data_IF_990646897111
#
_entry.id   IF_990646897111
#
_cell.length_a   1.000
_cell.length_b   1.000
_cell.length_c   1.000
_cell.angle_alpha   90.00
_cell.angle_beta   90.00
_cell.angle_gamma   90.00
#
_symmetry.space_group_name_H-M   'P 1'
#
loop_
_entity.id
_entity.type
_entity.pdbx_description
1 polymer ?
#
# COMPACT_ATOMS: atom_id res chain seq x y z
N UNK A 1 26.12 2.25 59.00
CA UNK A 1 26.14 3.51 57.70
C UNK A 1 26.65 2.27 56.62
N UNK A 2 25.20 2.13 55.97
CA UNK A 2 24.76 1.70 54.77
C UNK A 2 24.68 2.67 53.41
N UNK A 3 25.32 3.09 52.42
CA UNK A 3 24.97 3.87 51.75
C UNK A 3 24.03 3.00 50.95
N UNK A 4 23.27 3.47 50.05
CA UNK A 4 22.21 3.43 49.34
C UNK A 4 22.77 4.00 48.06
N UNK A 5 23.15 2.99 46.87
CA UNK A 5 23.77 3.37 45.64
C UNK A 5 22.75 3.29 44.62
N UNK A 6 21.73 4.60 44.55
CA UNK A 6 20.71 4.71 42.66
C UNK A 6 21.29 3.94 42.13
N UNK A 7 20.72 3.14 41.07
CA UNK A 7 21.63 2.95 39.66
C UNK A 7 21.30 4.39 38.52
N UNK A 8 22.46 4.06 37.70
CA UNK A 8 22.43 5.24 36.84
C UNK A 8 21.33 5.43 35.91
N UNK A 9 20.83 6.15 35.24
CA UNK A 9 19.92 6.59 34.35
C UNK A 9 20.15 5.68 32.63
N UNK A 10 19.58 5.27 32.31
CA UNK A 10 20.00 4.54 31.01
C UNK A 10 19.54 6.20 30.14
N UNK A 11 20.42 5.48 29.01
CA UNK A 11 20.56 6.68 28.36
C UNK A 11 19.06 6.77 27.56
N UNK A 12 18.75 8.25 27.09
CA UNK A 12 17.88 9.00 26.54
C UNK A 12 18.10 8.37 24.94
N UNK A 13 17.33 7.58 24.65
CA UNK A 13 17.19 7.30 23.11
C UNK A 13 16.42 8.55 22.46
N UNK A 14 17.26 9.58 22.69
CA UNK A 14 17.22 10.59 21.48
C UNK A 14 16.29 10.43 20.23
N UNK A 15 14.94 10.78 19.87
CA UNK A 15 14.40 10.63 19.08
C UNK A 15 14.99 11.12 17.35
N UNK A 16 15.73 10.20 16.70
CA UNK A 16 15.99 10.44 15.70
C UNK A 16 14.68 10.81 14.74
N UNK A 17 15.12 12.40 14.05
CA UNK A 17 14.34 13.20 13.11
C UNK A 17 13.44 12.19 11.86
N UNK A 18 11.95 12.84 12.43
CA UNK A 18 10.80 12.26 11.61
C UNK A 18 10.86 12.18 9.80
N UNK A 19 11.70 13.39 9.76
CA UNK A 19 12.29 13.26 8.08
C UNK A 19 12.71 12.60 7.39
N UNK A 20 12.74 11.50 8.30
CA UNK A 20 13.70 10.12 7.37
C UNK A 20 12.71 9.09 6.90
N UNK A 21 11.50 9.18 7.56
CA UNK A 21 10.15 8.17 6.98
C UNK A 21 9.99 8.79 5.72
N UNK A 22 10.21 10.14 5.25
CA UNK A 22 9.14 10.67 3.99
C UNK A 22 10.23 10.31 2.85
N UNK A 23 11.23 9.86 2.96
CA UNK A 23 12.43 8.75 2.04
C UNK A 23 11.91 7.30 2.03
N UNK A 24 10.88 6.74 2.93
CA UNK A 24 10.64 5.37 2.44
C UNK A 24 9.25 5.04 1.96
N UNK A 25 8.31 5.67 2.33
CA UNK A 25 6.99 5.35 1.91
C UNK A 25 6.31 6.14 1.42
N UNK A 26 5.72 6.27 0.71
CA UNK A 26 4.44 7.81 0.04
C UNK A 26 3.34 7.59 0.62
N UNK A 27 2.96 8.69 1.32
CA UNK A 27 1.55 8.89 1.93
C UNK A 27 0.55 9.68 1.02
N UNK A 28 -0.91 9.72 1.99
CA UNK A 28 -2.19 9.89 0.87
C UNK A 28 -1.96 11.54 0.94
N UNK A 29 -1.16 11.91 1.35
CA UNK A 29 -1.11 13.71 1.20
C UNK A 29 0.06 14.21 -0.51
N UNK A 30 0.78 12.81 -0.08
CA UNK A 30 1.60 13.04 -1.41
C UNK A 30 1.34 12.92 -2.91
N UNK A 31 0.11 12.27 -2.86
CA UNK A 31 -0.65 11.61 -4.02
C UNK A 31 -1.47 12.38 -4.53
N UNK A 32 -1.25 12.95 -5.64
CA UNK A 32 -1.71 14.43 -6.23
C UNK A 32 -3.56 13.20 -6.81
N UNK A 33 -4.20 14.83 -6.51
CA UNK A 33 -6.09 14.00 -6.85
C UNK A 33 -5.81 14.44 -7.88
N UNK A 34 -7.00 14.12 -9.29
CA UNK A 34 -7.28 14.31 -10.40
C UNK A 34 -7.14 15.58 -10.89
N UNK A 35 -7.82 16.67 -9.79
CA UNK A 35 -8.00 18.39 -10.37
C UNK A 35 -7.11 19.04 -10.06
N UNK A 36 -5.89 18.11 -9.01
CA UNK A 36 -4.35 18.93 -8.99
C UNK A 36 -3.68 18.73 -10.57
N UNK A 37 -3.78 17.57 -11.01
CA UNK A 37 -3.07 16.71 -12.17
C UNK A 37 -3.60 17.41 -13.28
N UNK A 38 -4.80 17.93 -13.43
CA UNK A 38 -5.65 18.61 -14.50
C UNK A 38 -4.96 20.01 -14.36
N UNK A 39 -4.81 21.09 -13.38
CA UNK A 39 -4.55 22.23 -13.15
C UNK A 39 -2.92 22.46 -13.59
N UNK A 40 -1.88 21.50 -12.74
CA UNK A 40 -0.71 21.28 -13.07
C UNK A 40 -0.43 21.01 -14.62
N UNK A 41 -1.16 20.49 -15.13
CA UNK A 41 -0.92 20.03 -16.19
C UNK A 41 -0.47 18.38 -16.92
N UNK A 42 -0.37 17.81 -15.60
CA UNK A 42 0.08 16.56 -15.90
C UNK A 42 -1.09 15.29 -16.72
N UNK A 43 -2.29 15.97 -16.53
CA UNK A 43 -3.12 15.21 -16.98
C UNK A 43 -4.14 16.20 -18.32
N UNK A 44 -4.70 15.89 -19.68
CA UNK A 44 -5.17 16.45 -19.97
C UNK A 44 -7.22 16.12 -20.33
N UNK A 45 -7.76 16.79 -20.69
CA UNK A 45 -9.16 16.30 -20.82
C UNK A 45 -8.81 15.42 -22.37
N UNK A 46 -9.97 14.34 -22.29
CA UNK A 46 -10.41 14.03 -23.57
C UNK A 46 -11.12 15.27 -24.30
N UNK A 47 -10.83 14.73 -25.62
CA UNK A 47 -11.46 15.55 -26.64
C UNK A 47 -12.97 15.05 -26.48
N UNK A 48 -13.43 14.27 -26.20
CA UNK A 48 -14.91 13.94 -25.98
C UNK A 48 -15.20 12.87 -24.63
N UNK A 49 -15.87 13.16 -23.83
CA UNK A 49 -16.07 12.47 -22.76
C UNK A 49 -17.43 11.16 -22.92
N UNK A 50 -17.44 10.23 -22.37
CA UNK A 50 -18.63 9.11 -22.34
C UNK A 50 -19.54 9.47 -21.40
N UNK A 51 -19.24 10.22 -20.33
CA UNK A 51 -19.68 10.20 -18.89
C UNK A 51 -19.62 11.45 -18.53
N UNK A 52 -20.71 11.51 -18.48
CA UNK A 52 -21.35 13.42 -17.68
C UNK A 52 -19.79 13.79 -16.50
N UNK A 53 -19.39 14.71 -16.61
CA UNK A 53 -18.84 15.67 -15.58
C UNK A 53 -19.51 15.44 -14.30
N UNK A 54 -18.65 14.88 -12.92
CA UNK A 54 -18.80 14.86 -11.87
C UNK A 54 -17.88 15.45 -10.63
N UNK A 55 -17.92 16.67 -10.51
CA UNK A 55 -17.19 17.19 -9.46
C UNK A 55 -16.99 16.53 -7.99
N UNK A 56 -17.62 15.59 -7.78
CA UNK A 56 -18.20 15.13 -6.35
C UNK A 56 -16.87 13.68 -6.31
N UNK A 57 -16.58 13.51 -7.50
CA UNK A 57 -15.41 12.52 -7.65
C UNK A 57 -14.09 12.95 -7.83
N UNK A 58 -13.97 13.41 -8.13
CA UNK A 58 -12.57 14.08 -8.58
C UNK A 58 -11.41 14.05 -7.59
N UNK A 59 -12.19 14.85 -6.19
CA UNK A 59 -11.09 14.52 -5.08
C UNK A 59 -10.93 12.92 -4.39
N UNK A 60 -11.72 12.26 -4.98
CA UNK A 60 -11.62 10.91 -4.66
C UNK A 60 -10.62 9.88 -5.40
N UNK A 61 -10.20 9.96 -6.48
CA UNK A 61 -9.59 9.62 -7.83
C UNK A 61 -8.18 10.32 -7.85
N UNK A 62 -7.17 9.35 -7.93
CA UNK A 62 -5.84 10.00 -8.23
C UNK A 62 -4.87 8.67 -9.20
N UNK A 63 -4.46 9.51 -10.35
CA UNK A 63 -3.24 8.46 -11.01
C UNK A 63 -1.53 8.47 -10.40
N UNK A 64 -1.65 7.63 -9.58
CA UNK A 64 -0.26 7.24 -9.41
C UNK A 64 0.91 6.40 -10.03
N UNK A 65 2.19 7.11 -10.25
CA UNK A 65 2.96 6.28 -11.06
C UNK A 65 4.08 5.70 -10.29
N UNK A 66 3.89 4.24 -9.57
CA UNK A 66 5.37 4.28 -8.60
C UNK A 66 4.69 3.18 -8.04
N UNK A 67 5.78 2.68 -7.77
CA UNK A 67 5.81 1.37 -6.40
C UNK A 67 4.79 1.00 -5.42
N UNK A 68 3.56 0.22 -5.99
CA UNK A 68 2.39 0.02 -4.75
C UNK A 68 2.67 -0.12 -3.55
N UNK A 69 3.87 -0.90 -3.48
CA UNK A 69 4.04 -1.31 -1.77
C UNK A 69 4.83 -0.64 -1.35
N UNK A 70 5.00 1.06 -1.66
CA UNK A 70 5.37 2.41 -0.64
C UNK A 70 4.39 2.43 -0.24
N UNK A 71 3.06 3.01 -0.75
CA UNK A 71 1.87 3.39 -0.81
C UNK A 71 1.53 3.16 1.04
N UNK A 72 1.38 4.43 1.69
CA UNK A 72 1.02 4.16 3.41
C UNK A 72 -0.41 4.71 3.41
N UNK A 73 -1.07 3.62 2.98
CA UNK A 73 -2.88 3.70 2.62
C UNK A 73 -3.61 2.28 3.67
N UNK A 74 -4.94 2.58 3.70
CA UNK A 74 -5.79 1.36 4.09
C UNK A 74 -5.24 0.11 3.69
N UNK A 75 -5.11 0.13 2.48
CA UNK A 75 -5.36 -1.07 1.50
C UNK A 75 -4.52 -1.31 0.54
N UNK A 76 -3.73 -1.84 0.20
CA UNK A 76 -3.28 -2.07 -1.36
C UNK A 76 -4.27 -3.37 -2.25
N UNK A 77 -4.60 -3.51 -3.55
CA UNK A 77 -4.87 -4.80 -4.27
C UNK A 77 -3.95 -5.15 -4.90
N UNK A 78 -3.70 -6.49 -4.62
CA UNK A 78 -3.02 -7.61 -5.51
C UNK A 78 -3.35 -8.22 -6.53
N UNK A 79 -3.10 -8.14 -7.93
CA UNK A 79 -3.14 -8.80 -8.95
C UNK A 79 -2.89 -10.18 -9.07
N UNK A 80 -3.37 -11.11 -8.13
CA UNK A 80 -2.80 -12.20 -7.91
C UNK A 80 -3.31 -13.29 -8.65
N UNK A 81 -2.77 -14.75 -8.20
CA UNK A 81 -3.62 -16.27 -8.66
C UNK A 81 -4.60 -16.92 -8.29
N UNK A 82 -5.31 -17.56 -8.33
CA UNK A 82 -5.97 -18.49 -7.59
C UNK A 82 -5.88 -19.29 -6.50
N UNK A 83 -4.09 -19.31 -6.37
CA UNK A 83 -3.75 -19.70 -5.21
C UNK A 83 -3.35 -18.99 -3.96
N UNK A 84 -3.13 -17.71 -4.45
CA UNK A 84 -3.20 -16.64 -3.26
C UNK A 84 -1.26 -16.96 -2.83
N UNK A 85 -0.72 -17.72 -3.28
CA UNK A 85 0.75 -18.10 -2.95
C UNK A 85 1.82 -17.59 -3.49
N UNK A 86 1.61 -16.34 -4.18
CA UNK A 86 2.63 -14.98 -4.74
C UNK A 86 2.87 -15.82 -6.27
N UNK A 87 3.57 -15.00 -6.78
CA UNK A 87 4.06 -15.48 -7.95
C UNK A 87 4.95 -14.47 -8.53
N UNK A 88 5.17 -14.20 -10.24
CA UNK A 88 5.72 -13.20 -10.73
C UNK A 88 5.07 -11.52 -10.37
N UNK A 89 5.48 -10.81 -11.17
CA UNK A 89 4.77 -9.36 -11.45
C UNK A 89 4.71 -8.81 -10.21
N UNK A 90 3.55 -7.62 -9.92
CA UNK A 90 3.12 -7.15 -8.83
C UNK A 90 2.79 -7.98 -7.31
N UNK A 91 2.29 -9.11 -7.65
CA UNK A 91 1.76 -10.43 -6.51
C UNK A 91 3.50 -10.87 -5.89
N UNK A 92 4.61 -10.81 -6.63
CA UNK A 92 5.50 -11.23 -6.07
C UNK A 92 6.32 -10.45 -5.21
N UNK A 93 6.29 -8.51 -6.16
CA UNK A 93 7.06 -8.07 -5.08
C UNK A 93 6.29 -7.35 -4.07
N UNK A 94 5.09 -7.69 -4.20
CA UNK A 94 4.18 -7.16 -2.63
C UNK A 94 4.49 -8.57 -1.61
N UNK A 95 4.35 -9.71 -2.39
CA UNK A 95 5.21 -10.65 -1.30
C UNK A 95 5.99 -10.52 -0.80
N UNK A 96 7.22 -10.19 -1.92
CA UNK A 96 8.47 -9.66 -1.17
C UNK A 96 8.95 -8.91 -0.15
N UNK A 97 8.04 -7.29 -0.19
CA UNK A 97 7.54 -6.06 0.70
C UNK A 97 7.56 -6.91 1.78
N UNK A 98 6.20 -7.40 1.75
CA UNK A 98 5.22 -7.62 2.65
C UNK A 98 6.06 -8.74 3.39
N UNK A 99 6.91 -9.36 3.55
CA UNK A 99 7.49 -10.60 3.75
C UNK A 99 7.07 -11.57 4.21
N UNK A 100 7.54 -12.85 4.84
CA UNK A 100 6.95 -14.52 4.61
C UNK A 100 5.78 -14.48 5.45
N UNK A 101 5.49 -13.46 6.74
CA UNK A 101 4.20 -13.67 7.10
C UNK A 101 2.90 -13.80 6.15
N UNK A 102 3.16 -12.90 5.23
CA UNK A 102 1.86 -12.67 4.12
C UNK A 102 1.73 -14.20 3.38
N UNK A 103 2.53 -14.90 3.15
CA UNK A 103 3.21 -16.02 2.48
C UNK A 103 1.61 -16.80 3.29
N UNK A 104 2.28 -17.06 4.83
CA UNK A 104 2.23 -17.82 5.83
C UNK A 104 0.58 -17.55 5.88
N UNK A 105 -0.35 -16.28 6.13
CA UNK A 105 -1.62 -15.98 6.35
C UNK A 105 -2.77 -16.03 5.06
N UNK A 106 -1.48 -16.25 3.97
CA UNK A 106 -2.41 -16.73 2.82
C UNK A 106 -2.62 -18.45 1.99
N UNK A 107 -1.62 -19.12 2.98
CA UNK A 107 -2.06 -20.29 3.36
C UNK A 107 -3.28 -20.85 3.79
N UNK A 108 -3.88 -19.64 4.76
CA UNK A 108 -4.86 -20.13 5.70
C UNK A 108 -6.55 -19.89 4.81
N UNK A 109 -6.21 -19.22 3.99
CA UNK A 109 -6.97 -18.50 2.93
C UNK A 109 -7.81 -19.67 2.09
N UNK A 110 -6.73 -20.42 1.82
CA UNK A 110 -7.42 -21.89 1.13
C UNK A 110 -7.68 -21.09 -0.86
N UNK A 111 -7.05 -20.31 -0.61
CA UNK A 111 -6.66 -19.64 -2.62
C UNK A 111 -8.24 -18.61 -3.01
N UNK A 112 -8.47 -18.31 -3.82
CA UNK A 112 -9.31 -17.28 -4.21
C UNK A 112 -10.26 -17.62 -5.64
N UNK A 113 -11.42 -17.93 -5.44
CA UNK A 113 -11.88 -17.85 -6.93
C UNK A 113 -12.01 -16.80 -8.02
N UNK A 114 -11.88 -16.81 -9.24
CA UNK A 114 -11.93 -15.86 -10.31
C UNK A 114 -12.75 -14.81 -9.96
N UNK A 115 -12.65 -13.60 -9.63
CA UNK A 115 -13.67 -12.72 -9.60
C UNK A 115 -13.83 -12.26 -7.89
N UNK A 116 -13.62 -13.10 -7.45
CA UNK A 116 -13.14 -12.76 -5.74
C UNK A 116 -11.88 -12.13 -5.31
N UNK A 117 -12.15 -11.83 -4.24
CA UNK A 117 -11.37 -11.13 -3.15
C UNK A 117 -11.35 -11.78 -1.72
N UNK A 118 -10.09 -11.71 -1.84
CA UNK A 118 -9.89 -11.96 -0.12
C UNK A 118 -8.99 -11.02 0.64
N UNK A 119 -8.81 -10.79 2.01
CA UNK A 119 -8.26 -9.98 2.36
C UNK A 119 -7.13 -10.51 3.52
N UNK A 120 -5.96 -10.03 3.44
CA UNK A 120 -4.81 -10.50 4.64
C UNK A 120 -4.35 -9.38 5.18
N UNK A 121 -3.43 -9.43 6.41
CA UNK A 121 -2.70 -8.18 6.57
C UNK A 121 -1.56 -7.67 6.07
N UNK A 122 -1.17 -6.39 6.37
CA UNK A 122 -0.17 -5.97 5.01
C UNK A 122 1.41 -6.41 5.89
N UNK A 123 1.69 -7.06 6.93
CA UNK A 123 2.10 -7.31 7.58
C UNK A 123 3.91 -6.38 7.70
N UNK A 124 4.80 -6.19 6.91
CA UNK A 124 5.53 -5.60 6.53
C UNK A 124 5.55 -4.04 5.33
N UNK A 125 4.43 -4.03 5.22
CA UNK A 125 4.01 -3.14 4.13
C UNK A 125 3.47 -1.81 4.96
N UNK A 126 3.70 -0.27 4.43
CA UNK A 126 3.31 0.84 4.80
C UNK A 126 1.52 0.55 5.10
N UNK A 127 1.09 -0.25 3.84
CA UNK A 127 -0.34 -0.21 3.66
C UNK A 127 -1.27 -1.85 4.89
N UNK A 128 -1.99 -1.16 5.66
CA UNK A 128 -2.02 -2.04 6.77
C UNK A 128 -3.04 -3.37 6.24
N UNK A 129 -3.96 -3.60 5.17
CA UNK A 129 -4.06 -4.91 4.20
C UNK A 129 -4.08 -4.88 2.74
N UNK A 130 -3.78 -6.11 2.61
CA UNK A 130 -3.64 -6.68 1.29
C UNK A 130 -5.43 -7.58 0.93
N UNK A 131 -5.73 -6.68 -0.39
CA UNK A 131 -6.68 -7.37 -0.85
C UNK A 131 -6.61 -8.08 -2.25
N UNK A 132 -5.97 -9.19 -2.21
CA UNK A 132 -5.79 -10.25 -3.16
C UNK A 132 -6.68 -10.76 -3.98
N UNK A 133 -7.06 -10.13 -4.96
CA UNK A 133 -8.49 -10.30 -5.98
C UNK A 133 -7.73 -11.87 -7.05
N UNK A 134 -8.15 -12.39 -7.60
CA UNK A 134 -8.11 -13.37 -8.33
C UNK A 134 -8.56 -12.68 -9.86
N UNK A 135 -7.78 -12.32 -11.03
CA UNK A 135 -7.96 -11.98 -11.94
C UNK A 135 -8.26 -13.36 -13.00
N UNK A 136 -9.54 -13.14 -14.28
CA UNK A 136 -9.81 -14.03 -14.88
C UNK A 136 -8.42 -13.80 -15.63
N UNK A 137 -8.04 -15.08 -16.21
CA UNK A 137 -6.93 -15.25 -17.12
C UNK A 137 -7.47 -15.15 -18.75
N UNK A 138 -7.47 -14.33 -19.75
CA UNK A 138 -7.61 -14.27 -20.63
C UNK A 138 -7.15 -15.60 -21.99
N UNK A 139 -8.24 -15.78 -22.28
CA UNK A 139 -8.20 -17.12 -23.22
C UNK A 139 -7.74 -16.60 -24.23
#
# INVERSE_FOLDING_TARGET
>A
MSGLQTPSPDPEVTSSDDSDLEDVFVTLENVPTLPTMFKEGDLHAAAEADFPHDATLLDRVSLFQGDITRLLVDSIVNAANRSLLGGGGVDGVIHAAAGPGLLEECRTLGGCETGFTKISTGHKLPAQHVLHTAAPRAA
#
